data_IF_747477844219
#
_entry.id   IF_747477844219
#
_cell.length_a   1.000
_cell.length_b   1.000
_cell.length_c   1.000
_cell.angle_alpha   90.00
_cell.angle_beta   90.00
_cell.angle_gamma   90.00
#
_symmetry.space_group_name_H-M   'P 1'
#
loop_
_entity.id
_entity.type
_entity.pdbx_description
1 polymer ?
#
# COMPACT_ATOMS: atom_id res chain seq x y z
N UNK A 1 5.25 15.95 0.22
CA UNK A 1 5.85 15.77 -0.56
C UNK A 1 5.34 14.95 -1.51
N UNK A 2 5.03 15.18 -2.90
CA UNK A 2 4.06 13.66 -3.59
C UNK A 2 5.28 12.59 -3.78
N UNK A 3 4.03 11.56 -4.45
CA UNK A 3 5.38 10.97 -4.78
C UNK A 3 5.03 10.89 -6.35
N UNK A 4 5.89 10.48 -7.06
CA UNK A 4 6.08 10.42 -8.95
C UNK A 4 5.46 9.57 -9.24
N UNK A 5 4.82 9.80 -10.31
CA UNK A 5 3.83 9.27 -11.04
C UNK A 5 4.19 7.66 -11.96
N UNK A 6 5.68 7.44 -11.64
CA UNK A 6 6.08 5.92 -11.68
C UNK A 6 6.25 4.96 -10.72
N UNK A 7 6.20 5.61 -9.22
CA UNK A 7 6.23 4.85 -8.13
C UNK A 7 4.50 4.43 -7.60
N UNK A 8 3.86 5.64 -7.99
CA UNK A 8 2.42 5.44 -7.84
C UNK A 8 1.69 3.73 -8.87
N UNK A 9 2.13 4.53 -10.21
CA UNK A 9 2.02 3.14 -11.33
C UNK A 9 2.76 1.50 -10.83
N UNK A 10 4.05 1.74 -10.70
CA UNK A 10 4.68 0.21 -9.83
C UNK A 10 3.74 0.26 -8.80
N UNK A 11 3.37 0.66 -7.82
CA UNK A 11 2.21 0.28 -6.65
C UNK A 11 1.07 -0.52 -7.20
N UNK A 12 0.45 0.39 -7.84
CA UNK A 12 -1.15 -0.31 -8.10
C UNK A 12 -1.06 -1.51 -9.11
N UNK A 13 0.32 -1.38 -9.96
CA UNK A 13 0.57 -3.00 -10.94
C UNK A 13 1.01 -3.87 -9.91
N UNK A 14 1.30 -3.48 -9.12
CA UNK A 14 2.06 -4.71 -8.10
C UNK A 14 0.86 -5.36 -7.35
N UNK A 15 0.08 -4.15 -6.70
CA UNK A 15 -0.89 -4.95 -5.97
C UNK A 15 -2.07 -5.83 -7.23
N UNK A 16 -2.23 -5.08 -8.25
CA UNK A 16 -3.16 -5.47 -9.02
C UNK A 16 -3.22 -6.86 -9.77
N UNK A 17 -1.27 -7.06 -9.32
CA UNK A 17 -1.11 -8.79 -10.23
C UNK A 17 -1.87 -9.64 -9.15
N UNK A 18 -2.35 -9.41 -7.74
CA UNK A 18 -2.86 -10.39 -7.02
C UNK A 18 -4.43 -10.30 -7.02
N UNK A 19 -4.61 -9.20 -7.83
CA UNK A 19 -6.17 -8.89 -8.12
C UNK A 19 -7.44 -8.43 -7.05
N UNK A 20 -5.95 -7.71 -6.06
CA UNK A 20 -6.66 -6.59 -5.03
C UNK A 20 -7.78 -5.96 -5.79
N UNK A 21 -8.53 -5.60 -5.29
CA UNK A 21 -10.39 -5.11 -5.57
C UNK A 21 -9.14 -3.46 -5.65
N UNK A 22 -10.00 -3.02 -6.39
CA UNK A 22 -9.48 -1.09 -6.95
C UNK A 22 -10.12 -0.50 -5.35
N UNK A 23 -11.18 -1.41 -5.17
CA UNK A 23 -11.26 0.13 -3.74
C UNK A 23 -10.70 -0.14 -2.40
N UNK A 24 -9.76 -1.28 -2.59
CA UNK A 24 -8.97 -1.60 -1.27
C UNK A 24 -7.39 -0.97 -1.47
N UNK A 25 -7.32 -0.93 -3.32
CA UNK A 25 -5.54 -0.03 -3.47
C UNK A 25 -5.49 1.37 -3.08
N UNK A 26 -6.37 2.13 -3.31
CA UNK A 26 -6.72 3.50 -2.81
C UNK A 26 -6.28 3.63 -1.28
N UNK A 27 -7.49 2.83 -0.43
CA UNK A 27 -6.73 3.22 0.92
C UNK A 27 -5.43 2.83 1.42
N UNK A 28 -5.14 1.21 0.51
CA UNK A 28 -3.72 0.83 1.21
C UNK A 28 -2.54 1.90 0.44
N UNK A 29 -2.26 2.40 -1.00
CA UNK A 29 -1.47 3.41 -1.20
C UNK A 29 -1.62 4.27 -0.05
N UNK A 30 -2.62 4.86 0.41
CA UNK A 30 -2.75 6.32 0.72
C UNK A 30 -2.14 6.47 2.36
N UNK A 31 -2.50 5.05 2.67
CA UNK A 31 -1.94 5.03 4.27
C UNK A 31 -0.56 4.05 3.95
N UNK A 32 0.25 3.53 3.31
CA UNK A 32 1.78 3.07 3.18
C UNK A 32 2.41 4.20 2.77
N UNK A 33 1.97 5.47 1.87
CA UNK A 33 2.82 5.89 1.12
C UNK A 33 2.51 7.76 2.17
N UNK A 34 1.38 7.60 2.27
CA UNK A 34 1.18 9.54 3.12
C UNK A 34 0.65 8.91 4.37
N UNK A 35 0.42 7.28 4.75
CA UNK A 35 -0.03 8.12 6.61
C UNK A 35 -0.84 8.24 6.68
N UNK A 36 -2.01 8.38 5.84
CA UNK A 36 -3.20 8.61 6.21
C UNK A 36 -4.18 7.70 6.58
N UNK A 37 -5.04 7.37 7.40
CA UNK A 37 -5.76 6.73 8.50
C UNK A 37 -6.96 5.90 7.19
N UNK A 38 -6.76 4.93 7.32
CA UNK A 38 -7.31 4.09 6.15
C UNK A 38 -8.97 3.80 6.66
N UNK A 39 -9.90 4.15 7.51
CA UNK A 39 -10.98 4.11 7.83
C UNK A 39 -10.92 2.51 9.13
N UNK A 40 -11.64 2.45 9.59
CA UNK A 40 -12.10 1.28 10.91
C UNK A 40 -11.96 -0.11 10.08
N UNK A 41 -12.31 -0.23 9.17
CA UNK A 41 -12.15 -1.67 8.38
C UNK A 41 -10.72 -1.81 7.82
N UNK A 42 -10.21 -0.81 7.70
CA UNK A 42 -9.03 -1.63 7.27
C UNK A 42 -7.65 -1.22 8.01
N UNK A 43 -8.11 -0.52 9.17
CA UNK A 43 -7.40 -0.60 10.25
C UNK A 43 -7.86 -1.89 11.10
N UNK A 44 -8.76 -2.36 11.52
CA UNK A 44 -9.05 -3.68 12.39
C UNK A 44 -8.03 -4.67 11.32
N UNK A 45 -7.92 -4.76 9.48
CA UNK A 45 -7.39 -5.60 8.87
C UNK A 45 -6.17 -5.49 9.19
N UNK A 46 -5.46 -4.44 9.19
CA UNK A 46 -3.94 -4.15 9.34
C UNK A 46 -3.36 -4.55 10.59
N UNK A 47 -4.29 -4.23 11.82
CA UNK A 47 -4.58 -4.35 13.16
C UNK A 47 -4.34 -6.09 13.41
N UNK A 48 -4.70 -7.19 12.36
CA UNK A 48 -4.67 -8.71 12.46
C UNK A 48 -6.02 -8.76 13.78
N UNK A 49 -7.18 -7.57 13.75
CA UNK A 49 -8.60 -8.15 14.62
C UNK A 49 -9.44 -8.41 13.23
N UNK A 50 -9.21 -9.62 13.59
CA UNK A 50 -10.43 -10.47 12.63
C UNK A 50 -11.78 -10.04 12.66
N UNK A 51 -12.56 -10.24 14.31
CA UNK A 51 -13.57 -9.70 14.43
C UNK A 51 -13.87 -8.24 14.07
N UNK A 52 -13.28 -7.45 14.23
CA UNK A 52 -13.56 -6.32 13.85
C UNK A 52 -13.16 -5.86 12.19
N UNK A 53 -12.53 -6.48 12.30
CA UNK A 53 -12.46 -6.50 10.64
C UNK A 53 -14.10 -6.84 10.05
N UNK A 54 -14.47 -8.08 10.34
CA UNK A 54 -15.59 -8.38 9.89
C UNK A 54 -16.90 -7.73 10.28
N UNK A 55 -16.88 -7.42 11.22
CA UNK A 55 -17.80 -6.35 11.91
C UNK A 55 -18.13 -5.04 10.81
N UNK A 56 -16.60 -4.47 10.82
CA UNK A 56 -16.83 -3.16 9.57
C UNK A 56 -16.61 -3.30 8.31
N UNK A 57 -16.85 -4.96 7.69
CA UNK A 57 -17.12 -4.91 6.64
C UNK A 57 -18.10 -4.41 5.63
N UNK A 58 -18.05 -3.73 4.60
CA UNK A 58 -19.28 -3.62 3.77
C UNK A 58 -19.64 -5.39 3.20
N UNK A 59 -21.37 -5.16 3.18
CA UNK A 59 -21.63 -6.71 3.13
C UNK A 59 -21.16 -6.97 1.84
N UNK A 60 -20.90 -6.23 0.58
CA UNK A 60 -20.22 -6.63 -0.39
C UNK A 60 -18.99 -7.18 -0.47
N UNK A 61 -18.50 -6.99 0.09
CA UNK A 61 -17.09 -7.81 0.14
C UNK A 61 -17.17 -8.85 0.44
N UNK A 62 -16.32 -10.00 -0.68
CA UNK A 62 -16.46 -11.30 -0.40
C UNK A 62 -14.81 -12.11 0.20
N UNK A 63 -15.15 -13.10 0.23
CA UNK A 63 -14.24 -13.57 0.99
C UNK A 63 -13.06 -13.89 -0.29
N UNK A 64 -13.02 -14.16 -0.99
CA UNK A 64 -12.60 -13.90 -2.27
C UNK A 64 -11.38 -12.51 -2.23
N UNK A 65 -12.40 -11.33 -2.34
CA UNK A 65 -11.70 -10.46 -2.18
C UNK A 65 -10.54 -9.90 -0.88
N UNK A 66 -10.87 -10.58 -0.12
CA UNK A 66 -10.56 -10.16 1.37
C UNK A 66 -9.08 -11.19 1.06
N UNK A 67 -9.27 -12.74 0.98
CA UNK A 67 -8.25 -13.44 0.30
C UNK A 67 -6.97 -12.45 -0.37
N UNK A 68 -7.79 -12.23 -1.49
CA UNK A 68 -6.04 -10.91 -1.99
C UNK A 68 -5.54 -10.24 -1.92
N UNK A 69 -6.15 -9.51 -0.75
CA UNK A 69 -5.90 -8.39 -0.03
C UNK A 69 -5.07 -8.91 0.75
N UNK A 70 -5.39 -9.44 1.83
CA UNK A 70 -4.52 -10.52 2.82
C UNK A 70 -2.97 -10.92 2.33
N UNK A 71 -3.54 -11.97 1.39
CA UNK A 71 -1.86 -12.42 0.53
C UNK A 71 -1.20 -11.33 0.26
N UNK A 72 -1.73 -10.31 -0.74
CA UNK A 72 -0.65 -9.45 -0.99
C UNK A 72 -0.08 -8.73 0.01
N UNK A 73 -0.78 -8.35 1.22
CA UNK A 73 -0.15 -7.84 2.43
C UNK A 73 0.94 -8.96 3.05
N UNK A 74 0.44 -10.28 3.20
CA UNK A 74 1.56 -11.55 3.63
C UNK A 74 3.00 -11.47 2.69
N UNK A 75 2.62 -11.09 2.06
CA UNK A 75 3.90 -11.56 0.56
C UNK A 75 4.19 -10.04 0.17
N UNK A 76 4.37 -9.09 0.54
CA UNK A 76 4.78 -7.57 0.13
C UNK A 76 4.31 -6.40 0.99
N UNK A 77 3.73 -6.88 1.95
CA UNK A 77 3.98 -5.48 2.86
C UNK A 77 4.74 -5.52 4.05
N UNK A 78 5.59 -4.17 4.03
CA UNK A 78 6.17 -4.26 5.36
C UNK A 78 5.76 -4.98 6.83
N UNK A 79 6.47 -5.59 7.09
CA UNK A 79 6.00 -6.06 8.64
C UNK A 79 5.75 -4.99 9.52
N UNK A 80 6.53 -3.42 9.39
CA UNK A 80 6.26 -2.64 10.10
C UNK A 80 4.74 -1.97 10.13
N UNK A 81 4.45 -2.41 8.72
CA UNK A 81 3.39 -1.14 8.88
C UNK A 81 1.91 -1.93 9.01
N UNK A 82 1.95 -3.41 9.51
CA UNK A 82 0.59 -3.98 10.04
C UNK A 82 0.94 -5.35 11.14
N UNK A 83 -0.28 -5.75 11.70
CA UNK A 83 0.14 -7.01 12.55
C UNK A 83 -0.43 -6.77 13.97
N UNK A 84 -0.56 -5.35 14.42
CA UNK A 84 -1.32 -5.19 15.46
C UNK A 84 -1.68 -3.73 15.20
N UNK A 85 -2.87 -3.11 16.36
CA UNK A 85 -2.99 -1.74 16.36
C UNK A 85 -1.34 -1.00 16.55
N UNK A 86 -0.57 -0.77 17.33
CA UNK A 86 0.77 -0.75 17.71
C UNK A 86 1.07 0.06 16.27
N UNK A 87 1.23 -1.35 15.19
CA UNK A 87 2.32 -1.24 14.65
C UNK A 87 1.74 -0.08 13.17
N UNK A 88 0.29 -0.42 13.34
CA UNK A 88 -0.48 1.13 12.74
C UNK A 88 -0.83 2.08 13.03
N UNK A 89 -0.24 2.48 14.47
CA UNK A 89 -0.50 3.60 14.90
C UNK A 89 1.26 4.29 14.60
N UNK A 90 2.47 3.41 14.99
CA UNK A 90 4.04 3.86 14.34
C UNK A 90 3.61 3.99 12.90
N UNK A 91 3.32 3.04 11.83
CA UNK A 91 3.42 3.51 10.61
C UNK A 91 2.97 5.19 10.71
N UNK A 92 1.72 5.30 11.40
CA UNK A 92 0.84 6.72 11.16
C UNK A 92 1.56 7.72 11.57
N UNK A 93 2.42 7.69 12.80
CA UNK A 93 3.25 8.50 13.26
C UNK A 93 4.89 8.47 12.64
N UNK A 94 4.50 7.72 11.57
CA UNK A 94 6.46 8.04 10.97
C UNK A 94 6.19 8.74 9.97
N UNK A 95 7.96 9.19 9.58
CA UNK A 95 7.66 10.63 8.88
C UNK A 95 7.72 9.84 7.46
N UNK A 96 7.40 11.08 6.45
CA UNK A 96 7.49 10.43 5.35
C UNK A 96 8.50 9.84 4.39
N UNK A 97 9.96 10.67 4.93
CA UNK A 97 11.03 10.09 4.54
C UNK A 97 11.28 8.37 4.86
N UNK A 98 11.33 8.29 6.09
CA UNK A 98 10.90 6.63 6.71
C UNK A 98 10.22 6.17 5.88
N UNK A 99 8.88 6.35 6.14
CA UNK A 99 7.77 5.41 4.67
C UNK A 99 8.67 5.33 3.95
N UNK A 100 9.21 5.97 2.94
CA UNK A 100 9.45 6.09 1.02
C UNK A 100 10.73 4.92 1.81
N UNK A 101 11.59 5.36 2.43
CA UNK A 101 12.87 4.16 2.07
C UNK A 101 12.72 3.18 3.18
N UNK A 102 11.69 3.07 4.03
CA UNK A 102 10.70 1.19 4.07
C UNK A 102 10.18 0.52 2.09
N UNK A 103 9.54 1.44 1.98
CA UNK A 103 8.68 1.28 0.60
C UNK A 103 9.49 0.82 -0.62
N UNK A 104 10.55 1.21 -0.29
CA UNK A 104 11.65 1.38 -1.53
C UNK A 104 12.36 -0.23 -1.31
N UNK A 105 12.50 -0.15 -0.07
CA UNK A 105 13.32 -1.47 0.40
C UNK A 105 12.50 -2.62 0.18
N UNK A 106 11.16 -2.61 0.36
CA UNK A 106 10.04 -3.83 -0.07
C UNK A 106 9.95 -3.50 -1.54
N UNK A 107 10.00 -2.82 -2.70
CA UNK A 107 10.19 -3.08 -3.58
C UNK A 107 9.00 -2.76 -4.14
N UNK A 108 7.79 -1.59 -3.62
CA UNK A 108 6.88 -1.20 -3.44
C UNK A 108 6.42 -0.43 -4.59
N UNK A 109 7.48 0.91 -4.67
CA UNK A 109 7.61 2.18 -5.26
C UNK A 109 9.09 2.22 -6.15
N UNK A 110 9.41 3.07 -6.49
CA UNK A 110 10.50 3.18 -7.59
C UNK A 110 11.92 3.69 -6.77
N UNK A 111 12.71 3.31 -6.66
CA UNK A 111 13.72 4.31 -6.46
C UNK A 111 14.52 5.42 -7.00
N UNK A 112 15.07 6.42 -6.39
CA UNK A 112 15.72 7.43 -7.17
C UNK A 112 16.04 7.15 -8.59
N UNK A 113 17.06 6.35 -8.32
CA UNK A 113 17.49 5.91 -10.12
C UNK A 113 16.65 5.45 -10.90
N UNK A 114 15.58 4.70 -10.93
CA UNK A 114 14.77 4.20 -11.42
C UNK A 114 14.12 5.09 -12.05
N UNK A 115 13.30 6.36 -11.14
CA UNK A 115 12.55 7.45 -11.47
C UNK A 115 13.34 7.81 -12.71
N UNK A 116 14.76 8.56 -12.25
CA UNK A 116 15.51 9.33 -13.35
C UNK A 116 15.50 8.36 -14.80
N UNK A 117 15.38 6.86 -14.41
CA UNK A 117 15.87 6.54 -15.85
C UNK A 117 14.24 6.28 -16.83
N UNK A 118 13.28 6.05 -15.78
CA UNK A 118 11.76 6.25 -16.62
C UNK A 118 11.40 7.40 -17.49
N UNK A 119 11.73 8.49 -15.91
CA UNK A 119 11.83 10.13 -16.74
C UNK A 119 12.59 10.17 -18.58
N UNK A 120 13.91 9.71 -18.47
CA UNK A 120 15.07 9.97 -19.77
C UNK A 120 13.77 9.18 -20.42
N UNK A 121 13.27 8.08 -20.45
CA UNK A 121 13.00 7.02 -21.18
C UNK A 121 11.48 7.82 -22.03
N UNK A 122 11.06 8.12 -21.21
CA UNK A 122 9.54 8.76 -21.25
C UNK A 122 10.09 9.79 -22.61
N UNK A 123 10.47 10.90 -21.74
CA UNK A 123 11.16 11.65 -22.90
C UNK A 123 11.45 11.41 -24.01
N UNK A 124 12.41 9.89 -24.59
CA UNK A 124 12.58 9.86 -25.86
C UNK A 124 12.00 9.28 -26.29
N UNK A 125 10.42 8.47 -26.04
CA UNK A 125 9.70 8.69 -26.62
C UNK A 125 8.49 8.94 -27.16
N UNK A 126 8.31 10.36 -26.17
CA UNK A 126 7.53 11.38 -26.89
C UNK A 126 8.00 12.64 -27.41
N UNK A 127 9.67 12.15 -28.18
CA UNK A 127 9.55 12.77 -29.23
C UNK A 127 9.87 12.09 -30.45
#
# INVERSE_FOLDING_TARGET
MNISKYSKKKFYEGIGLWRVDDAFADPMFNYLVYGFSPGSFFTSVLANDFLSAVAHSHPSNTITALKALTGWMQDYMPRRAFGSYEAVKEWLDMDETTRREILIMHNLICTPKQETFLEIKGEEYEM
#
